data_IF_444975020357
#
_entry.id   IF_444975020357
#
_cell.length_a   1.000
_cell.length_b   1.000
_cell.length_c   1.000
_cell.angle_alpha   90.00
_cell.angle_beta   90.00
_cell.angle_gamma   90.00
#
_symmetry.space_group_name_H-M   'P 1'
#
loop_
_entity.id
_entity.type
_entity.pdbx_description
1 polymer ?
#
# COMPACT_ATOMS: atom_id res chain seq x y z
N UNK A 1 -15.98 -6.87 31.34
CA UNK A 1 -16.81 -7.36 30.33
C UNK A 1 -17.67 -6.67 29.35
N UNK A 2 -16.36 -6.65 28.62
CA UNK A 2 -16.87 -6.04 27.35
C UNK A 2 -15.78 -6.31 26.20
N UNK A 3 -16.12 -6.40 25.15
CA UNK A 3 -15.61 -6.95 24.04
C UNK A 3 -15.58 -6.27 22.23
N UNK A 4 -14.74 -6.38 22.10
CA UNK A 4 -15.01 -6.01 20.01
C UNK A 4 -16.10 -6.29 19.34
N UNK A 5 -16.39 -5.79 18.41
CA UNK A 5 -17.19 -6.40 17.25
C UNK A 5 -16.52 -7.08 16.20
N UNK A 6 -16.85 -8.36 16.30
CA UNK A 6 -16.79 -9.44 15.67
C UNK A 6 -17.06 -10.57 14.99
N UNK A 7 -16.82 -10.63 13.95
CA UNK A 7 -17.56 -12.21 13.20
C UNK A 7 -16.47 -13.03 12.03
N UNK A 8 -16.40 -14.10 12.25
CA UNK A 8 -15.56 -15.04 11.50
C UNK A 8 -15.78 -14.29 10.03
N UNK A 9 -16.96 -13.95 9.16
CA UNK A 9 -17.05 -13.74 8.00
C UNK A 9 -16.62 -12.11 7.71
N UNK A 10 -16.75 -11.40 8.28
CA UNK A 10 -16.38 -9.65 8.68
C UNK A 10 -15.23 -9.03 9.29
N UNK A 11 -14.35 -10.32 10.36
CA UNK A 11 -13.69 -9.44 11.26
C UNK A 11 -13.99 -8.27 12.29
N UNK A 12 -13.17 -7.84 12.47
CA UNK A 12 -13.70 -6.31 13.29
C UNK A 12 -14.32 -5.67 12.29
N UNK A 13 -15.81 -5.18 12.84
CA UNK A 13 -16.83 -4.57 12.56
C UNK A 13 -16.65 -3.03 12.63
N UNK A 14 -16.47 -2.16 11.83
CA UNK A 14 -16.38 -0.80 11.54
C UNK A 14 -17.29 -0.03 10.79
N UNK A 15 -17.45 1.42 11.27
CA UNK A 15 -18.63 2.29 10.56
C UNK A 15 -18.89 2.09 9.26
N UNK A 16 -17.89 1.76 8.54
CA UNK A 16 -17.14 2.33 6.85
C UNK A 16 -17.28 0.96 6.09
N UNK A 17 -17.74 0.24 5.66
CA UNK A 17 -17.86 -1.24 4.54
C UNK A 17 -16.23 -1.31 4.36
N UNK A 18 -15.57 -0.38 3.89
CA UNK A 18 -14.37 -0.51 3.07
C UNK A 18 -12.95 -0.58 4.01
N UNK A 19 -13.75 -0.25 5.53
CA UNK A 19 -12.83 -0.57 7.10
C UNK A 19 -12.47 -1.84 7.28
N UNK A 20 -13.54 -2.72 7.08
CA UNK A 20 -13.81 -4.34 7.84
C UNK A 20 -12.49 -5.00 7.40
N UNK A 21 -12.81 -6.35 7.81
CA UNK A 21 -11.67 -7.34 8.02
C UNK A 21 -10.66 -6.95 9.53
N UNK A 22 -9.55 -6.11 8.92
CA UNK A 22 -8.48 -5.86 9.84
C UNK A 22 -8.49 -4.71 10.41
N UNK A 23 -9.21 -3.49 9.74
CA UNK A 23 -9.39 -1.75 9.99
C UNK A 23 -7.85 -1.57 9.50
N UNK A 24 -6.70 -2.10 9.18
CA UNK A 24 -5.03 -2.21 9.21
C UNK A 24 -5.04 -1.11 7.67
N UNK A 25 -4.28 0.02 7.97
CA UNK A 25 -3.56 0.68 7.05
C UNK A 25 -2.17 0.34 7.81
N UNK A 26 -1.51 0.03 7.05
CA UNK A 26 0.38 0.34 7.60
C UNK A 26 0.55 0.44 6.42
N UNK A 27 1.44 2.06 6.90
CA UNK A 27 2.14 2.70 5.71
C UNK A 27 3.47 3.41 6.02
N UNK A 28 4.03 4.37 5.32
CA UNK A 28 5.05 5.22 5.25
C UNK A 28 4.35 6.20 4.47
N UNK A 29 5.65 7.26 4.77
CA UNK A 29 6.07 9.02 4.11
C UNK A 29 6.90 8.45 3.74
N UNK A 30 6.94 8.35 2.57
CA UNK A 30 8.58 8.16 1.19
C UNK A 30 8.76 9.21 0.23
N UNK A 31 10.01 9.75 0.19
CA UNK A 31 10.32 10.75 -1.40
C UNK A 31 10.94 9.76 -2.25
N UNK A 32 10.02 9.88 -3.25
CA UNK A 32 10.14 9.27 -4.18
C UNK A 32 10.55 10.05 -5.98
N UNK A 33 11.22 11.05 -5.82
CA UNK A 33 11.75 12.17 -7.16
C UNK A 33 11.96 11.55 -8.30
N UNK A 34 12.18 10.22 -8.57
CA UNK A 34 12.40 9.78 -9.77
C UNK A 34 10.95 9.13 -10.18
N UNK A 35 10.62 7.80 -9.15
CA UNK A 35 9.63 6.84 -9.47
C UNK A 35 8.14 7.67 -9.55
N UNK A 36 8.35 8.28 -8.69
CA UNK A 36 7.07 9.12 -8.81
C UNK A 36 6.22 10.00 -10.06
N UNK A 37 7.42 10.15 -10.95
CA UNK A 37 7.38 10.93 -12.28
C UNK A 37 7.01 9.41 -13.40
N UNK A 38 7.48 8.60 -12.95
CA UNK A 38 7.50 7.22 -13.87
C UNK A 38 6.13 6.94 -14.56
N UNK A 39 5.66 6.70 -15.45
CA UNK A 39 4.49 5.82 -16.12
C UNK A 39 3.98 4.90 -15.97
N UNK A 40 5.26 3.88 -15.15
CA UNK A 40 4.88 2.75 -14.75
C UNK A 40 4.37 2.89 -13.40
N UNK A 41 4.69 3.34 -12.15
CA UNK A 41 4.56 3.52 -11.67
C UNK A 41 3.17 3.53 -10.61
N UNK A 42 2.11 4.00 -11.51
CA UNK A 42 0.89 3.66 -11.30
C UNK A 42 0.14 1.75 -11.26
N UNK A 43 1.13 1.39 -11.91
CA UNK A 43 0.87 -0.27 -12.47
C UNK A 43 1.79 -0.89 -11.58
N UNK A 44 2.71 -0.40 -11.11
CA UNK A 44 3.44 -1.07 -10.22
C UNK A 44 3.06 -0.93 -8.78
N UNK A 45 2.14 0.23 -8.43
CA UNK A 45 1.84 0.25 -7.18
C UNK A 45 0.24 -0.44 -7.21
N UNK A 46 -0.59 -1.03 -8.18
CA UNK A 46 -1.41 -1.70 -8.50
C UNK A 46 -1.37 -3.37 -8.30
N UNK A 47 -0.13 -3.59 -8.76
CA UNK A 47 0.08 -5.35 -8.42
C UNK A 47 1.17 -5.19 -7.25
N UNK A 48 1.26 -4.32 -6.73
CA UNK A 48 1.72 -4.78 -5.66
C UNK A 48 1.02 -4.59 -4.22
N UNK A 49 -0.47 -4.26 -4.28
CA UNK A 49 -1.77 -3.95 -3.85
C UNK A 49 -1.37 -2.87 -2.73
N UNK A 50 -0.41 -1.88 -3.50
CA UNK A 50 -0.59 -0.97 -2.66
C UNK A 50 -1.12 0.31 -3.17
N UNK A 51 -1.52 1.57 -2.14
CA UNK A 51 -2.34 2.53 -3.03
C UNK A 51 -1.39 4.24 -2.62
N UNK A 52 -1.14 5.26 -3.45
CA UNK A 52 -1.07 6.21 -2.83
C UNK A 52 -1.69 7.15 -2.24
N UNK A 53 -1.55 7.68 -1.70
CA UNK A 53 -2.58 9.63 -0.94
C UNK A 53 -1.54 10.55 -1.17
N UNK A 54 -1.86 11.75 -1.00
CA UNK A 54 -0.96 12.84 -0.67
C UNK A 54 -0.89 12.94 0.64
N UNK A 55 0.29 14.07 0.85
CA UNK A 55 1.26 13.92 2.21
C UNK A 55 0.15 14.33 3.40
N UNK A 56 -0.82 15.41 3.41
CA UNK A 56 -1.74 15.67 3.97
C UNK A 56 -3.15 14.68 4.04
N UNK A 57 -2.54 13.36 3.50
CA UNK A 57 -3.94 12.46 3.40
C UNK A 57 -4.84 12.33 2.20
N UNK A 58 -5.83 11.29 2.44
CA UNK A 58 -6.70 11.02 1.60
C UNK A 58 -7.17 12.40 0.06
N UNK A 59 -7.33 13.13 0.87
CA UNK A 59 -7.67 14.46 -0.01
C UNK A 59 -6.69 15.52 -0.59
N UNK A 60 -5.45 15.17 -0.30
CA UNK A 60 -4.35 16.34 -0.34
C UNK A 60 -3.21 16.09 -1.62
N UNK A 61 -2.74 17.14 -2.46
CA UNK A 61 -2.04 16.40 -3.21
C UNK A 61 -0.82 16.27 -2.72
N UNK A 62 0.19 15.73 -3.12
CA UNK A 62 1.27 15.37 -2.98
C UNK A 62 2.38 16.95 -2.92
N UNK A 63 2.40 16.91 -1.85
CA UNK A 63 3.58 18.30 -1.25
C UNK A 63 5.07 18.20 -1.90
N UNK A 64 5.89 18.63 -2.70
CA UNK A 64 6.86 17.99 -3.90
C UNK A 64 6.79 16.14 -3.86
N UNK A 65 8.31 15.56 -2.95
CA UNK A 65 8.28 14.33 -4.04
C UNK A 65 7.98 13.03 -3.26
N UNK A 66 7.68 13.59 -1.58
CA UNK A 66 6.93 12.58 -0.79
C UNK A 66 5.17 12.71 -0.81
N UNK A 67 5.40 11.23 -0.74
CA UNK A 67 3.77 10.33 -0.79
C UNK A 67 3.57 9.44 0.03
N UNK A 68 2.48 9.10 0.73
CA UNK A 68 1.99 8.58 1.31
C UNK A 68 1.56 7.04 0.69
N UNK A 69 2.33 5.82 1.23
CA UNK A 69 2.24 4.85 0.47
C UNK A 69 1.91 3.64 1.46
N UNK A 70 0.79 3.34 1.23
CA UNK A 70 -0.14 2.25 2.32
C UNK A 70 -0.60 0.93 1.35
N UNK A 71 -0.97 -0.16 2.47
CA UNK A 71 -1.52 -1.26 1.65
C UNK A 71 -2.42 -1.00 1.51
N UNK A 72 -3.44 -1.43 0.07
CA UNK A 72 -4.80 -1.42 -0.69
C UNK A 72 -5.86 -2.30 0.10
N UNK A 73 -5.97 -3.40 0.64
CA UNK A 73 -6.51 -4.75 1.29
C UNK A 73 -6.58 -3.94 2.40
N UNK A 74 -7.93 -4.82 3.19
CA UNK A 74 -8.86 -4.37 4.65
C UNK A 74 -9.02 -5.65 5.16
N UNK A 75 -9.89 -6.27 4.00
CA UNK A 75 -10.19 -7.58 4.29
C UNK A 75 -9.98 -9.19 3.53
N UNK A 76 -9.81 -9.84 4.16
CA UNK A 76 -9.28 -10.99 3.06
C UNK A 76 -7.37 -11.75 3.52
N UNK A 77 -7.30 -10.25 3.94
CA UNK A 77 -5.29 -10.78 5.16
C UNK A 77 -5.72 -11.03 6.03
N UNK A 78 -4.89 -11.22 7.29
CA UNK A 78 -4.10 -10.83 8.21
C UNK A 78 -3.54 -10.12 8.33
N UNK A 79 -3.78 -9.04 9.31
CA UNK A 79 -2.33 -7.88 9.61
C UNK A 79 -1.58 -7.97 9.49
N UNK A 80 -0.28 -9.64 9.27
CA UNK A 80 0.77 -9.51 9.61
C UNK A 80 1.06 -10.16 7.84
N UNK A 81 0.38 -10.41 7.51
CA UNK A 81 0.23 -10.46 5.56
C UNK A 81 0.31 -9.02 4.92
N UNK A 82 -1.10 -8.47 6.11
CA UNK A 82 -0.78 -6.97 5.23
C UNK A 82 0.46 -5.95 5.28
N UNK A 83 1.15 -5.84 6.59
CA UNK A 83 2.60 -5.15 6.67
C UNK A 83 3.28 -5.98 6.46
N UNK A 84 3.64 -7.16 5.87
CA UNK A 84 4.61 -8.02 4.90
C UNK A 84 4.39 -7.38 3.81
N UNK A 85 3.40 -7.74 3.28
CA UNK A 85 3.03 -6.94 2.11
C UNK A 85 3.39 -5.61 1.78
N UNK A 86 3.18 -4.24 2.88
CA UNK A 86 4.05 -3.16 2.78
C UNK A 86 5.39 -3.10 3.12
N UNK A 87 5.92 -4.17 3.45
CA UNK A 87 7.35 -4.31 3.71
C UNK A 87 8.37 -4.30 2.40
N UNK A 88 7.32 -5.43 1.71
CA UNK A 88 8.03 -5.68 0.66
C UNK A 88 7.71 -5.04 -0.74
N UNK A 89 6.66 -4.45 -0.69
CA UNK A 89 6.04 -3.21 -1.63
C UNK A 89 7.04 -2.37 -1.60
N UNK A 90 7.13 -1.39 -0.30
CA UNK A 90 8.03 -0.14 0.11
C UNK A 90 9.61 -0.95 -0.35
N UNK A 91 10.29 -1.69 -0.18
CA UNK A 91 11.41 -2.49 -0.29
C UNK A 91 11.69 -2.04 -1.88
N UNK A 92 10.93 -2.58 -2.55
CA UNK A 92 10.57 -2.82 -3.90
C UNK A 92 10.69 -1.40 -4.42
N UNK A 93 9.63 -0.58 -4.08
CA UNK A 93 9.59 0.64 -4.32
C UNK A 93 11.12 1.98 -4.31
N UNK A 94 12.37 1.39 -3.16
CA UNK A 94 13.32 2.17 -3.01
C UNK A 94 14.18 1.35 -3.94
N UNK A 95 13.82 0.50 -4.02
CA UNK A 95 15.10 -0.24 -5.28
C UNK A 95 14.61 0.15 -6.73
N UNK A 96 13.44 0.72 -6.91
CA UNK A 96 13.13 0.89 -8.08
C UNK A 96 13.70 2.91 -8.48
N UNK A 97 13.35 3.46 -7.12
CA UNK A 97 13.57 4.95 -7.16
C UNK A 97 15.25 4.54 -7.05
N UNK A 98 16.17 3.76 -6.56
CA UNK A 98 17.95 3.87 -6.28
C UNK A 98 18.16 3.79 -7.91
N UNK A 99 17.57 2.83 -8.94
CA UNK A 99 17.87 2.34 -10.24
C UNK A 99 17.75 3.35 -10.54
N UNK A 100 16.48 4.18 -10.97
CA UNK A 100 15.75 5.62 -11.81
C UNK A 100 17.03 6.49 -11.52
N UNK A 101 17.84 6.57 -10.32
CA UNK A 101 18.28 7.94 -9.73
C UNK A 101 19.83 7.54 -10.48
N UNK A 102 20.27 5.99 -10.62
CA UNK A 102 21.39 5.53 -11.59
C UNK A 102 21.24 5.87 -12.93
N UNK A 103 20.42 6.29 -13.72
CA UNK A 103 19.87 6.26 -15.01
C UNK A 103 19.60 4.40 -15.75
N UNK A 104 19.25 3.80 -14.38
CA UNK A 104 19.22 2.28 -14.76
C UNK A 104 17.49 1.90 -14.91
N UNK A 105 16.91 1.00 -15.81
CA UNK A 105 15.44 0.69 -15.87
C UNK A 105 15.42 -0.10 -14.48
N UNK A 106 13.67 -0.07 -14.66
CA UNK A 106 13.25 -0.53 -13.84
C UNK A 106 11.69 -1.61 -14.46
N UNK A 107 11.16 -2.64 -13.78
CA UNK A 107 10.78 -3.37 -13.97
C UNK A 107 9.17 -3.37 -13.60
N UNK A 108 7.49 -3.66 -14.10
CA UNK A 108 6.54 -3.25 -13.43
C UNK A 108 6.51 -5.09 -12.68
N UNK A 109 6.20 -5.27 -11.33
CA UNK A 109 6.14 -6.79 -10.84
C UNK A 109 5.49 -7.20 -11.30
N UNK A 110 5.12 -9.01 -11.22
CA UNK A 110 3.75 -9.61 -11.27
C UNK A 110 2.98 -9.03 -10.46
N UNK A 111 1.63 -9.06 -10.43
CA UNK A 111 0.36 -8.76 -9.48
C UNK A 111 0.27 -9.90 -8.25
N UNK A 112 0.24 -9.13 -7.52
CA UNK A 112 -0.32 -9.86 -6.22
C UNK A 112 -1.65 -11.02 -6.12
N UNK A 113 -1.61 -11.91 -6.19
CA UNK A 113 -3.50 -12.48 -5.75
C UNK A 113 -3.77 -11.80 -4.39
N UNK A 114 -5.21 -11.15 -4.99
CA UNK A 114 -6.14 -10.75 -4.01
C UNK A 114 -6.43 -11.33 -2.93
N UNK A 115 -6.51 -12.66 -3.58
CA UNK A 115 -7.42 -13.80 -2.74
C UNK A 115 -6.43 -14.47 -2.37
N UNK A 116 -6.27 -15.99 -1.31
CA UNK A 116 -5.70 -16.77 -1.03
C UNK A 116 -6.49 -18.12 -1.79
N UNK A 117 -6.08 -18.46 -2.63
CA UNK A 117 -6.44 -20.13 -3.32
C UNK A 117 -7.16 -20.78 -2.39
#
# INVERSE_FOLDING_TARGET
GWEFMWNERLGYILTCPSNLGTGLRAGVHIRLPFLNKDPRFKKILENLRLQKRGTGGVDTAATGDTVDISNLDRLGKSEVELVQLVIDGVNYLIDCEKKLEKGQDIKVPAPISQFRK
#
